data_IF_845591371951
#
_entry.id   IF_845591371951
#
_cell.length_a   1.000
_cell.length_b   1.000
_cell.length_c   1.000
_cell.angle_alpha   90.00
_cell.angle_beta   90.00
_cell.angle_gamma   90.00
#
_symmetry.space_group_name_H-M   'P 1'
#
loop_
_entity.id
_entity.type
_entity.pdbx_description
1 polymer ?
#
# COMPACT_ATOMS: atom_id res chain seq x y z
N UNK A 1 -26.32 -10.90 14.58
CA UNK A 1 -25.08 -9.82 14.82
C UNK A 1 -23.67 -10.60 14.06
N UNK A 2 -23.70 -9.79 12.96
CA UNK A 2 -22.71 -10.03 12.18
C UNK A 2 -21.71 -10.43 13.31
N UNK A 3 -20.92 -11.17 13.25
CA UNK A 3 -19.33 -11.19 13.72
C UNK A 3 -18.18 -10.56 12.90
N UNK A 4 -17.44 -9.55 13.75
CA UNK A 4 -16.66 -8.60 13.10
C UNK A 4 -15.94 -8.95 11.94
N UNK A 5 -15.00 -8.95 10.85
CA UNK A 5 -13.69 -9.39 9.92
C UNK A 5 -12.91 -9.86 10.76
N UNK A 6 -11.83 -10.70 11.08
CA UNK A 6 -10.85 -11.47 11.77
C UNK A 6 -10.09 -11.38 10.53
N UNK A 7 -8.36 -11.31 11.10
CA UNK A 7 -7.08 -11.36 10.18
C UNK A 7 -6.78 -12.86 9.24
N UNK A 8 -7.91 -13.73 9.97
CA UNK A 8 -8.35 -15.05 8.72
C UNK A 8 -8.90 -15.50 7.95
N UNK A 9 -9.93 -13.92 7.98
CA UNK A 9 -10.51 -13.95 6.48
C UNK A 9 -10.15 -12.84 5.45
N UNK A 10 -8.72 -12.41 5.54
CA UNK A 10 -8.22 -11.62 4.99
C UNK A 10 -6.53 -11.83 4.67
N UNK A 11 -6.35 -11.97 3.30
CA UNK A 11 -5.46 -12.52 2.58
C UNK A 11 -4.41 -11.13 1.31
N UNK A 12 -3.48 -11.01 2.22
CA UNK A 12 -2.44 -9.78 1.30
C UNK A 12 -1.47 -10.28 0.93
N UNK A 13 -1.54 -9.98 -0.29
CA UNK A 13 -0.15 -10.52 -1.13
C UNK A 13 0.51 -8.95 -1.75
N UNK A 14 1.64 -8.69 -1.32
CA UNK A 14 2.75 -8.54 -2.15
C UNK A 14 3.26 -8.86 -3.49
N UNK A 15 3.30 -8.31 -4.34
CA UNK A 15 4.05 -8.84 -5.69
C UNK A 15 4.96 -7.53 -6.18
N UNK A 16 6.94 -8.29 -6.15
CA UNK A 16 7.51 -7.00 -6.63
C UNK A 16 7.73 -6.59 -7.78
N UNK A 17 8.31 -5.31 -8.45
CA UNK A 17 8.52 -4.56 -8.99
C UNK A 17 9.00 -5.32 -10.27
N UNK A 18 9.53 -6.23 -10.27
CA UNK A 18 10.33 -7.31 -11.17
C UNK A 18 9.31 -8.77 -12.02
N UNK A 19 8.16 -9.36 -11.30
CA UNK A 19 7.71 -10.38 -11.98
C UNK A 19 6.80 -10.70 -10.81
N UNK A 20 5.88 -11.97 -10.93
CA UNK A 20 5.48 -12.89 -9.95
C UNK A 20 5.98 -13.54 -8.85
N UNK A 21 7.01 -12.83 -8.16
CA UNK A 21 7.85 -13.04 -7.18
C UNK A 21 7.07 -12.93 -5.86
N UNK A 22 6.62 -13.70 -5.16
CA UNK A 22 6.01 -13.12 -3.59
C UNK A 22 6.80 -12.29 -2.87
N UNK A 23 6.72 -10.92 -2.97
CA UNK A 23 7.60 -10.32 -2.04
C UNK A 23 6.68 -10.23 -0.83
N UNK A 24 5.72 -10.33 -0.04
CA UNK A 24 5.71 -10.30 1.51
C UNK A 24 3.84 -11.30 1.14
N UNK A 25 3.49 -11.42 2.37
CA UNK A 25 2.03 -11.75 2.98
C UNK A 25 2.10 -10.88 4.39
N UNK A 26 0.76 -10.18 4.02
CA UNK A 26 0.28 -9.57 5.55
C UNK A 26 -1.46 -10.17 6.13
N UNK A 27 -1.63 -10.20 6.72
CA UNK A 27 -3.12 -10.86 7.32
C UNK A 27 -4.37 -9.49 7.61
N UNK A 28 -3.73 -7.85 7.67
CA UNK A 28 -4.38 -6.79 7.80
C UNK A 28 -4.14 -6.22 7.28
N UNK A 29 -4.82 -5.31 6.36
CA UNK A 29 -4.82 -4.19 5.38
C UNK A 29 -5.83 -3.10 6.43
N UNK A 30 -5.50 -1.38 6.22
CA UNK A 30 -6.24 -0.70 6.54
C UNK A 30 -6.32 0.35 5.32
N UNK A 31 -6.39 0.73 4.44
CA UNK A 31 -6.69 1.60 3.93
C UNK A 31 -7.09 2.97 3.82
N UNK A 32 -7.16 4.07 2.65
CA UNK A 32 -7.88 5.12 2.61
C UNK A 32 -7.63 5.81 1.63
N UNK A 33 -9.06 6.11 1.08
CA UNK A 33 -8.66 7.32 -0.55
C UNK A 33 -9.73 8.43 -0.13
N UNK A 34 -9.17 9.74 0.09
CA UNK A 34 -8.90 10.76 -0.40
C UNK A 34 -8.96 11.62 -1.06
N UNK A 35 -9.94 12.31 -1.16
CA UNK A 35 -10.59 13.39 -2.84
C UNK A 35 -9.86 15.25 -2.22
N UNK A 36 -8.94 15.59 -2.30
CA UNK A 36 -8.46 17.35 -2.00
C UNK A 36 -9.44 17.83 -2.65
N UNK A 37 -10.48 17.97 -2.00
CA UNK A 37 -11.71 19.08 -2.72
C UNK A 37 -11.03 20.69 -2.75
N UNK A 38 -10.86 21.47 -3.76
CA UNK A 38 -10.33 22.83 -4.04
C UNK A 38 -11.83 23.72 -3.99
N UNK A 39 -11.62 24.87 -3.32
CA UNK A 39 -12.32 26.22 -3.14
C UNK A 39 -12.47 26.64 -4.52
N UNK A 40 -13.39 26.85 -5.03
CA UNK A 40 -13.07 28.03 -6.42
C UNK A 40 -14.74 29.06 -6.15
N UNK A 41 -14.16 30.40 -5.60
CA UNK A 41 -15.35 31.49 -5.57
C UNK A 41 -15.30 32.55 -6.72
N UNK A 42 -16.19 32.45 -7.74
CA UNK A 42 -16.14 33.37 -9.17
C UNK A 42 -16.59 34.24 -8.76
N UNK A 43 -16.33 35.41 -9.37
CA UNK A 43 -16.61 37.01 -9.32
C UNK A 43 -18.02 37.44 -9.32
N UNK A 44 -18.33 37.80 -7.93
CA UNK A 44 -20.09 38.42 -7.84
C UNK A 44 -20.37 36.97 -6.66
N UNK A 45 -20.26 36.03 -6.78
CA UNK A 45 -20.68 35.09 -5.80
C UNK A 45 -20.06 35.46 -4.87
N UNK A 46 -21.11 34.46 -3.87
CA UNK A 46 -21.34 34.40 -2.10
C UNK A 46 -20.70 33.02 -1.39
N UNK A 47 -21.07 32.34 -2.52
CA UNK A 47 -20.59 30.35 -2.42
C UNK A 47 -20.26 30.39 -3.33
N UNK A 48 -18.86 29.25 -2.75
CA UNK A 48 -17.77 28.73 -3.43
C UNK A 48 -18.10 27.42 -3.68
N UNK A 49 -17.60 27.11 -5.02
CA UNK A 49 -17.67 25.95 -6.27
C UNK A 49 -16.64 25.06 -5.04
N UNK A 50 -16.71 23.77 -4.70
CA UNK A 50 -16.25 22.57 -4.69
C UNK A 50 -15.63 22.11 -5.94
N UNK A 51 -14.20 21.99 -6.42
CA UNK A 51 -13.38 21.14 -7.63
C UNK A 51 -13.17 20.25 -6.73
N UNK A 52 -12.87 19.10 -8.08
CA UNK A 52 -11.56 17.73 -7.48
C UNK A 52 -10.62 17.86 -7.72
N UNK A 53 -9.82 17.84 -6.66
CA UNK A 53 -8.11 18.01 -6.64
C UNK A 53 -7.35 16.82 -6.44
N UNK A 54 -6.89 16.72 -5.94
CA UNK A 54 -5.77 15.14 -5.89
C UNK A 54 -6.72 14.14 -4.98
N UNK A 55 -6.49 12.67 -5.88
CA UNK A 55 -6.98 12.16 -5.17
C UNK A 55 -5.91 11.30 -4.91
N UNK A 56 -5.57 10.96 -3.37
CA UNK A 56 -4.80 10.23 -2.48
C UNK A 56 -5.09 8.80 -1.78
N UNK A 57 -4.25 7.73 -2.33
CA UNK A 57 -4.77 6.56 -2.02
C UNK A 57 -3.85 6.18 -1.04
N UNK A 58 -3.76 6.22 0.35
CA UNK A 58 -2.89 5.67 1.42
C UNK A 58 -3.70 4.40 2.45
N UNK A 59 -2.57 3.61 2.81
CA UNK A 59 -2.63 2.55 3.76
C UNK A 59 -1.81 1.70 4.42
N UNK A 60 -1.69 1.09 5.41
CA UNK A 60 -1.42 0.27 6.27
C UNK A 60 -1.39 -1.22 6.48
N UNK A 61 -0.18 -2.08 6.07
CA UNK A 61 -0.53 -3.49 6.36
C UNK A 61 0.04 -3.76 7.15
N UNK A 62 -0.02 -4.47 8.18
CA UNK A 62 0.01 -5.18 9.52
C UNK A 62 -0.13 -6.85 9.38
N UNK A 63 1.12 -7.20 10.51
CA UNK A 63 0.91 -8.72 10.76
C UNK A 63 1.43 -9.18 9.92
N UNK A 64 2.80 -9.10 9.19
CA UNK A 64 2.95 -10.02 8.20
C UNK A 64 4.63 -10.16 7.86
N UNK A 65 5.36 -10.27 6.83
CA UNK A 65 6.66 -10.32 6.95
C UNK A 65 6.67 -10.09 4.95
N UNK A 66 8.13 -9.46 5.19
CA UNK A 66 8.74 -8.95 3.39
C UNK A 66 10.06 -9.57 3.20
N UNK A 67 10.28 -10.02 2.07
CA UNK A 67 11.11 -10.58 1.56
C UNK A 67 12.67 -9.40 1.63
N UNK A 68 13.23 -9.71 2.58
CA UNK A 68 14.28 -9.00 2.65
C UNK A 68 15.09 -8.25 0.93
N UNK A 69 15.29 -9.62 0.52
CA UNK A 69 15.85 -9.21 -0.73
C UNK A 69 15.01 -8.62 -1.94
N UNK A 70 13.58 -8.70 -2.03
CA UNK A 70 12.79 -7.39 -2.27
C UNK A 70 13.48 -6.24 -1.73
N UNK A 71 13.53 -6.02 -0.43
CA UNK A 71 14.33 -4.59 -0.08
C UNK A 71 15.48 -4.13 -0.17
N UNK A 72 15.89 -5.07 -0.48
CA UNK A 72 17.41 -4.73 -1.07
C UNK A 72 17.66 -4.40 -2.00
N UNK A 73 16.98 -5.26 -3.02
CA UNK A 73 16.75 -4.85 -4.50
C UNK A 73 15.85 -3.48 -5.05
N UNK A 74 14.59 -3.36 -3.96
CA UNK A 74 13.86 -1.63 -4.80
C UNK A 74 14.47 -0.90 -3.55
N UNK A 75 15.14 -1.14 -2.82
CA UNK A 75 16.09 0.30 -2.32
C UNK A 75 17.73 0.39 -2.54
N UNK A 76 18.10 -0.51 -3.20
CA UNK A 76 20.30 -0.35 -3.59
C UNK A 76 20.88 -0.51 -2.32
N UNK A 77 21.56 -1.60 -2.52
CA UNK A 77 22.76 -1.64 -1.97
C UNK A 77 23.59 -0.49 -1.75
N UNK A 78 23.23 0.21 -2.45
CA UNK A 78 24.31 1.55 -3.11
C UNK A 78 23.78 2.69 -2.22
N UNK A 79 24.96 3.20 -1.41
CA UNK A 79 24.82 4.38 -0.64
C UNK A 79 24.42 5.25 -1.09
N UNK A 80 23.26 5.93 -0.78
CA UNK A 80 22.64 7.60 -1.48
C UNK A 80 24.01 8.64 -0.92
N UNK A 81 24.58 9.12 -2.00
CA UNK A 81 25.09 10.10 -1.68
C UNK A 81 24.88 11.26 -2.30
N UNK A 82 25.39 11.94 -1.98
CA UNK A 82 25.19 13.53 -2.73
C UNK A 82 25.57 13.77 -3.90
N UNK A 83 24.46 14.57 -4.96
CA UNK A 83 24.98 13.55 -6.60
C UNK A 83 24.63 12.75 -7.23
N UNK A 84 24.37 11.88 -6.73
CA UNK A 84 23.72 10.48 -7.02
C UNK A 84 22.48 10.75 -8.01
N UNK A 85 22.14 10.33 -9.08
CA UNK A 85 20.98 10.04 -9.58
C UNK A 85 20.07 9.08 -8.98
N UNK A 86 19.25 9.55 -8.14
CA UNK A 86 18.45 8.59 -7.34
C UNK A 86 17.47 7.52 -8.05
N UNK A 87 17.53 6.50 -8.69
CA UNK A 87 16.68 5.19 -8.81
C UNK A 87 15.46 6.01 -8.70
N UNK A 88 14.45 5.30 -9.58
CA UNK A 88 12.79 5.74 -9.53
C UNK A 88 12.51 4.77 -8.38
N UNK A 89 12.10 5.11 -7.42
CA UNK A 89 11.15 4.19 -6.25
C UNK A 89 10.31 2.90 -6.98
N UNK A 90 10.66 1.78 -6.41
CA UNK A 90 9.86 0.67 -7.08
C UNK A 90 8.77 0.38 -6.62
N UNK A 91 7.91 -0.24 -8.04
CA UNK A 91 6.53 0.15 -7.81
C UNK A 91 5.69 -1.39 -7.59
N UNK A 92 4.80 -1.62 -6.40
CA UNK A 92 4.78 -3.38 -5.92
C UNK A 92 3.31 -2.86 -6.31
N UNK A 93 2.40 -4.09 -6.63
CA UNK A 93 1.39 -5.15 -6.74
C UNK A 93 0.77 -5.09 -5.08
N UNK A 94 -0.74 -4.96 -4.89
CA UNK A 94 -0.96 -5.21 -3.24
C UNK A 94 -2.18 -5.89 -3.59
N UNK A 95 -2.29 -7.44 -3.32
CA UNK A 95 -3.55 -7.83 -3.46
C UNK A 95 -4.24 -8.10 -2.50
N UNK A 96 -5.50 -7.55 -2.23
CA UNK A 96 -6.44 -7.72 -0.68
C UNK A 96 -7.38 -8.81 -1.11
N UNK A 97 -7.30 -10.16 -0.30
CA UNK A 97 -8.65 -10.84 -0.26
C UNK A 97 -9.21 -11.19 0.63
N UNK A 98 -11.19 -10.39 0.28
CA UNK A 98 -11.38 -10.81 2.03
C UNK A 98 -12.11 -12.01 1.24
N UNK A 99 -12.14 -13.46 1.94
CA UNK A 99 -12.77 -14.73 2.01
C UNK A 99 -13.77 -14.46 3.53
N UNK A 100 -14.37 -13.85 3.43
CA UNK A 100 -15.41 -14.19 4.90
C UNK A 100 -17.55 -14.45 4.36
N UNK A 101 -17.04 -15.11 3.27
CA UNK A 101 -18.96 -15.10 3.19
C UNK A 101 -19.54 -15.70 3.71
N UNK A 102 -19.42 -16.06 5.26
CA UNK A 102 -19.94 -16.84 5.87
C UNK A 102 -20.36 -15.30 6.75
N UNK A 103 -19.74 -13.85 6.52
CA UNK A 103 -20.49 -12.94 7.05
C UNK A 103 -20.63 -11.99 6.14
N UNK A 104 -20.71 -12.38 4.74
CA UNK A 104 -21.59 -11.53 3.53
C UNK A 104 -20.62 -10.62 2.99
N UNK A 105 -19.27 -10.88 3.16
CA UNK A 105 -17.85 -10.17 2.59
C UNK A 105 -17.05 -11.12 1.80
N UNK A 106 -17.16 -10.41 0.71
CA UNK A 106 -16.07 -11.54 -0.30
C UNK A 106 -16.08 -10.43 -1.43
N UNK A 107 -14.38 -10.56 -1.39
CA UNK A 107 -13.57 -9.35 -2.61
C UNK A 107 -12.39 -9.16 -2.97
N UNK A 108 -11.86 -9.16 -3.73
CA UNK A 108 -10.49 -8.92 -4.24
C UNK A 108 -10.56 -7.37 -4.52
N UNK A 109 -9.28 -6.77 -3.82
CA UNK A 109 -8.94 -5.55 -4.45
C UNK A 109 -7.23 -5.28 -5.03
N UNK A 110 -6.93 -4.96 -5.45
CA UNK A 110 -5.90 -4.74 -6.17
C UNK A 110 -5.30 -3.13 -5.94
N UNK A 111 -4.38 -2.80 -4.80
CA UNK A 111 -3.66 -2.13 -5.18
C UNK A 111 -2.56 -1.67 -6.21
N UNK A 112 -2.48 -0.68 -7.51
CA UNK A 112 -1.51 -0.64 -8.20
C UNK A 112 -0.64 0.47 -8.18
N UNK A 113 1.03 0.30 -8.42
CA UNK A 113 1.68 1.46 -8.75
C UNK A 113 2.24 2.09 -7.35
N UNK A 114 2.02 0.64 -5.90
CA UNK A 114 1.63 0.97 -4.86
C UNK A 114 3.70 1.28 -4.42
N UNK A 115 3.86 1.79 -3.58
CA UNK A 115 5.51 2.80 -3.12
C UNK A 115 5.20 2.39 -1.29
N UNK A 116 6.58 1.71 -0.76
CA UNK A 116 6.37 2.00 0.57
C UNK A 116 7.37 3.12 1.10
N UNK A 117 6.53 4.43 1.60
CA UNK A 117 7.89 5.33 1.37
C UNK A 117 8.60 5.31 2.85
N UNK A 118 8.53 4.17 3.74
CA UNK A 118 9.61 4.35 4.62
C UNK A 118 9.48 2.85 4.96
N UNK A 119 11.11 2.17 4.68
CA UNK A 119 11.00 0.63 5.07
C UNK A 119 11.98 0.73 6.50
N UNK A 120 11.09 1.04 7.72
CA UNK A 120 12.16 0.77 8.69
C UNK A 120 12.49 -0.54 8.50
N UNK A 121 13.36 -1.02 8.42
CA UNK A 121 13.87 -2.68 8.33
C UNK A 121 14.24 -3.37 9.97
N UNK A 122 13.16 -3.35 10.80
CA UNK A 122 13.81 -4.19 11.52
C UNK A 122 14.13 -5.26 11.35
N UNK A 123 15.33 -5.98 10.88
CA UNK A 123 15.87 -7.49 11.01
C UNK A 123 15.36 -8.04 11.73
N UNK A 124 14.96 -9.12 12.01
CA UNK A 124 14.80 -10.23 13.23
C UNK A 124 16.47 -11.25 12.50
N UNK A 125 16.65 -11.03 13.18
CA UNK A 125 18.23 -11.68 13.36
C UNK A 125 18.10 -13.29 12.49
N UNK A 126 18.59 -13.74 11.99
CA UNK A 126 18.32 -15.47 10.99
C UNK A 126 17.40 -15.88 10.06
N UNK A 127 16.19 -14.89 9.70
CA UNK A 127 15.42 -15.14 9.13
C UNK A 127 15.34 -13.65 8.08
N UNK A 128 15.67 -14.25 6.54
CA UNK A 128 15.41 -13.67 5.54
C UNK A 128 14.07 -12.31 4.99
N UNK A 129 13.61 -11.94 6.31
CA UNK A 129 12.20 -11.44 6.38
C UNK A 129 12.14 -10.65 7.44
N UNK A 130 11.51 -9.54 6.80
CA UNK A 130 11.43 -8.17 7.85
C UNK A 130 9.85 -8.28 8.12
N UNK A 131 9.67 -8.76 9.95
CA UNK A 131 8.05 -8.33 10.37
C UNK A 131 7.97 -6.61 11.16
N UNK A 132 7.26 -6.01 10.12
CA UNK A 132 6.66 -5.20 10.86
C UNK A 132 5.53 -4.54 9.98
N UNK A 133 4.63 -3.77 10.41
CA UNK A 133 3.88 -2.95 9.52
C UNK A 133 4.54 -2.32 8.40
N UNK A 134 3.61 -2.22 7.27
CA UNK A 134 4.26 -1.33 6.14
C UNK A 134 3.64 -0.44 5.87
N UNK A 135 3.44 0.81 5.76
CA UNK A 135 2.62 2.09 5.35
C UNK A 135 3.06 2.22 3.78
N UNK A 136 1.83 2.42 3.06
CA UNK A 136 1.91 2.02 1.55
C UNK A 136 1.44 3.73 0.98
N UNK A 137 1.91 3.94 0.25
CA UNK A 137 0.94 4.74 -1.49
C UNK A 137 0.98 3.93 -2.85
N UNK A 138 -0.39 4.39 -3.24
CA UNK A 138 -0.51 3.66 -4.11
C UNK A 138 -1.33 4.72 -4.90
N UNK A 139 -0.94 4.19 -6.47
CA UNK A 139 -1.50 5.24 -7.53
C UNK A 139 -2.95 4.84 -8.32
N UNK A 140 -3.19 3.40 -8.07
CA UNK A 140 -4.85 3.08 -8.30
C UNK A 140 -5.19 2.14 -7.57
N UNK A 141 -6.55 1.43 -7.95
CA UNK A 141 -7.21 1.12 -6.63
C UNK A 141 -8.39 -0.19 -7.99
N UNK A 142 -8.26 -1.04 -8.35
CA UNK A 142 -9.07 -2.10 -8.49
C UNK A 142 -9.65 -3.28 -7.90
N UNK A 143 -11.02 -3.15 -8.39
CA UNK A 143 -11.36 -4.64 -7.95
C UNK A 143 -11.30 -5.70 -9.52
N UNK A 144 -10.89 -6.75 -8.08
CA UNK A 144 -10.27 -7.74 -9.27
C UNK A 144 -11.10 -8.96 -9.05
#
# INVERSE_FOLDING_TARGET
MKKPIQGFDVSVQVIGSGGPELAGEYQEAEFSVKNELEEYLELGERIAQLLDGEVKIEGKLKKGWMSLNVVESAFGSGTLRRGERLPASPRFVITFSIKAKEKGLSGRYKFEQAIFPELSISIAAGKGVVKKDLSFRAEGLTEA
#
